data_IF_095861938752
#
_entry.id   IF_095861938752
#
_cell.length_a   1.000
_cell.length_b   1.000
_cell.length_c   1.000
_cell.angle_alpha   90.00
_cell.angle_beta   90.00
_cell.angle_gamma   90.00
#
_symmetry.space_group_name_H-M   'P 1'
#
loop_
_entity.id
_entity.type
_entity.pdbx_description
1 polymer ?
#
# COMPACT_ATOMS: atom_id res chain seq x y z
N UNK A 1 -27.81 -28.43 -2.61
CA UNK A 1 -26.88 -27.22 -3.29
C UNK A 1 -26.12 -27.35 -4.28
N UNK A 2 -25.91 -27.80 -5.82
CA UNK A 2 -25.02 -28.10 -6.48
C UNK A 2 -23.88 -26.79 -6.00
N UNK A 3 -22.67 -27.23 -5.93
CA UNK A 3 -21.75 -25.74 -6.21
C UNK A 3 -21.26 -26.09 -7.83
N UNK A 4 -21.45 -24.72 -8.42
CA UNK A 4 -21.42 -24.58 -9.60
C UNK A 4 -20.02 -24.16 -10.58
N UNK A 5 -18.98 -24.72 -9.27
CA UNK A 5 -17.35 -24.63 -9.82
C UNK A 5 -16.75 -25.45 -9.37
N UNK A 6 -15.93 -26.44 -10.34
CA UNK A 6 -15.09 -27.46 -9.49
C UNK A 6 -13.50 -27.51 -8.80
N UNK A 7 -13.30 -26.01 -9.18
CA UNK A 7 -12.40 -25.17 -8.10
C UNK A 7 -12.08 -24.00 -8.14
N UNK A 8 -11.36 -23.12 -7.38
CA UNK A 8 -11.41 -21.74 -7.10
C UNK A 8 -9.67 -21.23 -7.09
N UNK A 9 -9.53 -20.44 -8.03
CA UNK A 9 -8.08 -19.77 -7.29
C UNK A 9 -8.31 -18.94 -6.98
N UNK A 10 -7.01 -18.57 -5.65
CA UNK A 10 -7.20 -17.42 -4.65
C UNK A 10 -5.59 -17.12 -5.10
N UNK A 11 -5.90 -15.30 -5.62
CA UNK A 11 -4.93 -14.36 -5.09
C UNK A 11 -4.35 -14.51 -3.26
N UNK A 12 -2.93 -14.11 -3.48
CA UNK A 12 -2.23 -14.34 -2.56
C UNK A 12 -2.58 -12.94 -1.09
N UNK A 13 -1.88 -12.04 -1.93
CA UNK A 13 -1.99 -10.86 -0.83
C UNK A 13 -2.93 -10.14 -1.08
N UNK A 14 -3.82 -9.35 0.37
CA UNK A 14 -4.80 -8.74 0.27
C UNK A 14 -6.02 -9.86 0.40
N UNK A 15 -5.31 -10.94 -0.05
CA UNK A 15 -6.87 -12.38 -0.35
C UNK A 15 -6.72 -13.54 0.76
N UNK A 16 -5.33 -13.86 0.77
CA UNK A 16 -5.15 -15.08 1.90
C UNK A 16 -4.45 -14.47 2.94
N UNK A 17 -3.66 -13.72 2.91
CA UNK A 17 -3.07 -12.75 3.67
C UNK A 17 -3.32 -11.37 3.97
N UNK A 18 -3.78 -10.32 5.21
CA UNK A 18 -3.52 -9.37 5.31
C UNK A 18 -2.01 -9.00 5.42
N UNK A 19 -1.47 -8.28 4.19
CA UNK A 19 -0.26 -8.12 3.72
C UNK A 19 -0.02 -6.32 4.04
N UNK A 20 -1.67 -5.64 3.73
CA UNK A 20 -1.64 -4.03 3.87
C UNK A 20 -1.17 -3.76 5.00
N UNK A 21 -1.34 -3.95 6.16
CA UNK A 21 -0.62 -3.48 7.65
C UNK A 21 0.76 -4.03 7.40
N UNK A 22 1.33 -4.29 6.61
CA UNK A 22 2.66 -4.27 6.60
C UNK A 22 3.14 -3.55 5.51
N UNK A 23 2.56 -3.36 4.67
CA UNK A 23 3.10 -2.20 3.93
C UNK A 23 2.76 -1.16 4.14
N UNK A 24 1.88 -0.62 5.22
CA UNK A 24 1.33 0.65 5.41
C UNK A 24 3.01 0.80 6.08
N UNK A 25 3.10 0.10 7.37
CA UNK A 25 4.30 0.34 8.22
C UNK A 25 5.62 0.76 7.28
N UNK A 26 5.80 0.29 6.50
CA UNK A 26 6.99 0.20 5.38
C UNK A 26 7.02 1.72 4.63
N UNK A 27 5.96 1.74 4.47
CA UNK A 27 5.59 2.89 4.01
C UNK A 27 5.69 4.40 4.83
N UNK A 28 5.25 4.15 6.19
CA UNK A 28 5.16 5.21 7.17
C UNK A 28 6.71 5.26 7.88
N UNK A 29 7.89 3.85 7.54
CA UNK A 29 8.94 4.29 8.06
C UNK A 29 9.67 5.09 6.84
N UNK A 30 9.54 4.89 5.53
CA UNK A 30 9.48 5.30 4.49
C UNK A 30 9.58 6.99 4.35
N UNK A 31 8.54 7.62 4.36
CA UNK A 31 7.85 8.48 4.57
C UNK A 31 8.37 9.60 6.03
N UNK A 32 8.93 8.72 6.95
CA UNK A 32 9.29 9.39 7.83
C UNK A 32 11.00 9.83 7.45
N UNK A 33 11.72 9.07 6.86
CA UNK A 33 12.80 9.36 6.15
C UNK A 33 13.04 10.31 5.41
N UNK A 34 11.59 10.80 4.71
CA UNK A 34 11.82 11.80 3.70
C UNK A 34 10.91 13.14 4.83
N UNK A 35 10.90 13.38 6.16
CA UNK A 35 10.67 14.39 6.82
C UNK A 35 9.34 14.44 7.04
N UNK A 36 8.25 13.45 6.12
CA UNK A 36 6.71 13.21 6.24
C UNK A 36 5.95 12.49 7.22
N UNK A 37 4.65 12.49 7.60
CA UNK A 37 3.95 11.56 8.44
C UNK A 37 2.86 11.04 7.71
N UNK A 38 3.17 10.24 7.09
CA UNK A 38 1.92 9.07 6.43
C UNK A 38 0.75 8.28 7.30
N UNK A 39 -0.34 9.00 7.19
CA UNK A 39 -1.12 8.29 7.89
C UNK A 39 -2.13 7.13 7.28
N UNK A 40 -2.59 6.06 7.83
CA UNK A 40 -2.98 5.04 7.53
C UNK A 40 -4.59 5.79 6.74
N UNK A 41 -4.95 6.81 7.00
CA UNK A 41 -6.20 7.23 5.88
C UNK A 41 -5.55 8.11 4.62
N UNK A 42 -4.08 8.49 4.51
CA UNK A 42 -3.93 8.80 3.66
C UNK A 42 -3.10 8.07 2.85
N UNK A 43 -2.45 6.71 3.14
CA UNK A 43 -2.26 5.47 2.51
C UNK A 43 -3.61 4.94 1.63
N UNK A 44 -3.88 4.64 2.16
CA UNK A 44 -5.71 3.88 1.77
C UNK A 44 -6.11 4.70 0.54
N UNK A 45 -6.29 6.50 1.01
CA UNK A 45 -6.75 7.09 -0.30
C UNK A 45 -6.01 7.71 -1.50
N UNK A 46 -5.02 7.07 -1.41
CA UNK A 46 -3.94 7.94 -2.40
C UNK A 46 -2.81 6.70 -2.68
N UNK A 47 -2.45 5.80 -2.03
CA UNK A 47 -1.52 5.09 -1.79
C UNK A 47 -1.98 3.49 -2.66
N UNK A 48 -3.39 2.94 -1.81
CA UNK A 48 -3.68 1.67 -2.20
C UNK A 48 -3.56 0.78 -3.36
N UNK A 49 -3.14 0.12 -4.04
CA UNK A 49 -3.29 -0.56 -4.73
C UNK A 49 -2.47 0.18 -6.09
N UNK A 50 -1.28 0.82 -5.79
CA UNK A 50 -0.04 1.47 -6.57
C UNK A 50 0.72 0.68 -6.67
N UNK A 51 1.97 0.51 -6.95
CA UNK A 51 3.60 0.24 -7.56
C UNK A 51 4.08 0.74 -6.37
N UNK A 52 5.07 0.21 -6.22
CA UNK A 52 6.23 0.68 -5.32
C UNK A 52 6.88 1.88 -5.96
N UNK A 53 7.14 1.56 -7.06
CA UNK A 53 7.96 2.91 -8.00
C UNK A 53 7.15 4.33 -7.73
N UNK A 54 5.52 4.13 -7.71
CA UNK A 54 4.68 5.05 -7.65
C UNK A 54 4.67 5.52 -6.39
N UNK A 55 4.50 5.30 -5.63
CA UNK A 55 4.40 5.14 -4.26
C UNK A 55 5.73 5.83 -4.07
N UNK A 56 6.74 5.65 -3.68
CA UNK A 56 8.66 5.54 -3.68
C UNK A 56 8.45 7.41 -4.17
N UNK A 57 7.96 7.58 -5.45
CA UNK A 57 7.84 8.63 -6.25
C UNK A 57 7.44 9.54 -5.95
N UNK A 58 6.36 9.17 -5.48
CA UNK A 58 5.46 10.21 -5.10
C UNK A 58 5.76 10.81 -3.43
N UNK A 59 6.54 10.05 -2.36
CA UNK A 59 7.05 9.96 -1.28
C UNK A 59 8.31 11.22 -1.86
N UNK A 60 9.13 10.61 -2.91
CA UNK A 60 10.21 11.46 -2.88
C UNK A 60 10.15 13.10 -3.23
N UNK A 61 9.00 13.21 -4.21
CA UNK A 61 8.47 14.26 -4.84
C UNK A 61 8.00 15.20 -3.87
N UNK A 62 7.48 14.84 -2.69
CA UNK A 62 6.59 15.50 -1.67
C UNK A 62 7.92 16.03 -0.83
N UNK A 63 9.30 15.93 -0.74
CA UNK A 63 10.48 16.67 -0.21
C UNK A 63 10.97 17.57 -0.80
N UNK A 64 10.73 17.88 -1.85
CA UNK A 64 10.98 18.72 -2.78
C UNK A 64 9.97 19.93 -2.79
N UNK A 65 9.21 19.80 -1.78
CA UNK A 65 7.72 20.66 -1.56
C UNK A 65 7.88 21.45 -0.26
N UNK A 66 8.82 20.63 0.53
CA UNK A 66 8.79 21.32 2.24
C UNK A 66 10.10 22.75 2.03
N UNK A 67 9.20 23.78 2.33
CA UNK A 67 9.68 25.20 2.29
C UNK A 67 9.51 25.50 0.69
#
# INVERSE_FOLDING_TARGET
>A
MAIPFAAVIFDFDGTLVDSEATHLRLYQQLAARFGFTLTAAQYTAEFLGQTDEAIIGALAARQGRAA
#
